data_IF_503910515857
#
_entry.id   IF_503910515857
#
_cell.length_a   1.000
_cell.length_b   1.000
_cell.length_c   1.000
_cell.angle_alpha   90.00
_cell.angle_beta   90.00
_cell.angle_gamma   90.00
#
_symmetry.space_group_name_H-M   'P 1'
#
loop_
_entity.id
_entity.type
_entity.pdbx_description
1 polymer ?
#
# COMPACT_ATOMS: atom_id res chain seq x y z
N UNK A 1 42.67 -13.54 -18.08
CA UNK A 1 41.77 -13.57 -16.75
C UNK A 1 41.37 -12.18 -17.10
N UNK A 2 40.04 -11.88 -17.31
CA UNK A 2 39.51 -10.49 -17.67
C UNK A 2 37.95 -11.12 -16.25
N UNK A 3 38.55 -10.33 -15.23
CA UNK A 3 37.41 -10.32 -13.95
C UNK A 3 36.32 -9.20 -14.12
N UNK A 4 35.46 -9.63 -14.81
CA UNK A 4 34.23 -8.96 -14.87
C UNK A 4 34.21 -8.36 -13.38
N UNK A 5 33.95 -7.98 -13.16
CA UNK A 5 33.67 -7.14 -11.61
C UNK A 5 32.13 -6.67 -11.67
N UNK A 6 31.22 -7.79 -11.33
CA UNK A 6 29.34 -7.88 -11.45
C UNK A 6 29.84 -6.51 -10.39
N UNK A 7 29.42 -5.91 -10.51
CA UNK A 7 28.78 -4.25 -9.42
C UNK A 7 27.16 -4.94 -8.72
N UNK A 8 27.22 -5.41 -7.69
CA UNK A 8 26.33 -5.40 -7.28
C UNK A 8 25.54 -4.33 -7.14
N UNK A 9 24.50 -3.86 -7.26
CA UNK A 9 24.38 -2.40 -7.50
C UNK A 9 23.55 -2.16 -5.98
N UNK A 10 24.15 -1.63 -5.13
CA UNK A 10 23.60 -0.83 -3.62
C UNK A 10 22.23 -0.20 -4.29
N UNK A 11 21.55 -0.03 -3.29
CA UNK A 11 20.83 0.96 -3.26
C UNK A 11 21.07 2.17 -3.07
N UNK A 12 21.19 3.31 -4.14
CA UNK A 12 21.71 4.61 -4.36
C UNK A 12 19.85 5.18 -3.53
N UNK A 13 20.50 6.24 -3.10
CA UNK A 13 19.74 7.41 -3.28
C UNK A 13 19.95 8.20 -3.98
N UNK A 14 18.80 9.00 -4.57
CA UNK A 14 18.96 10.05 -5.29
C UNK A 14 18.57 11.68 -5.11
N UNK A 15 17.71 11.40 -3.98
CA UNK A 15 16.94 12.73 -3.41
C UNK A 15 16.57 11.93 -2.06
N UNK A 16 16.77 13.58 -1.36
CA UNK A 16 15.66 13.22 0.37
C UNK A 16 14.73 14.66 0.22
N UNK A 17 13.53 14.68 0.12
CA UNK A 17 13.05 16.04 1.02
C UNK A 17 12.79 15.39 2.25
N UNK A 18 12.67 16.71 3.15
CA UNK A 18 11.53 16.59 4.39
C UNK A 18 10.68 17.61 4.55
N UNK A 19 9.27 17.22 5.03
CA UNK A 19 7.97 17.97 5.21
C UNK A 19 7.58 17.95 6.59
N UNK A 20 7.82 18.97 7.77
CA UNK A 20 7.62 19.14 9.01
C UNK A 20 6.49 19.19 9.35
N UNK A 21 5.71 18.18 9.53
CA UNK A 21 3.88 18.74 9.78
C UNK A 21 3.51 18.63 11.42
N UNK A 22 3.45 19.67 11.73
CA UNK A 22 3.05 19.39 13.36
C UNK A 22 3.98 18.80 14.38
N UNK A 23 3.49 17.82 14.91
CA UNK A 23 4.31 17.29 16.18
C UNK A 23 5.42 16.33 15.07
N UNK A 24 5.14 16.06 13.37
CA UNK A 24 5.75 14.34 12.77
C UNK A 24 6.60 15.20 11.75
N UNK A 25 7.81 14.61 11.19
CA UNK A 25 8.96 14.80 10.35
C UNK A 25 8.23 13.72 9.65
N UNK A 26 8.49 13.93 7.63
CA UNK A 26 8.15 12.53 7.18
C UNK A 26 9.36 13.44 6.00
N UNK A 27 10.03 12.20 5.69
CA UNK A 27 11.22 11.88 4.92
C UNK A 27 11.00 11.02 3.83
N UNK A 28 11.05 12.08 2.76
CA UNK A 28 10.43 11.28 1.42
C UNK A 28 11.88 10.92 0.22
N UNK A 29 12.59 9.68 0.50
CA UNK A 29 13.50 9.42 -0.08
C UNK A 29 13.28 8.56 -1.46
N UNK A 30 13.88 9.18 -2.42
CA UNK A 30 13.78 8.66 -3.67
C UNK A 30 15.01 8.43 -4.04
N UNK A 31 14.76 6.42 -4.04
CA UNK A 31 15.80 5.54 -4.14
C UNK A 31 16.02 4.77 -5.28
N UNK A 32 17.15 4.46 -5.91
CA UNK A 32 17.27 3.57 -6.93
C UNK A 32 17.42 2.44 -6.70
N UNK A 33 16.79 0.88 -6.91
CA UNK A 33 17.83 -0.54 -6.93
C UNK A 33 17.61 -0.90 -8.44
N UNK A 34 18.33 -2.19 -8.25
CA UNK A 34 18.19 -3.19 -9.52
C UNK A 34 17.03 -3.47 -9.67
N UNK A 35 15.65 -2.91 -9.63
CA UNK A 35 14.30 -2.96 -9.42
C UNK A 35 13.29 -1.69 -10.14
N UNK A 36 14.50 -0.65 -10.43
CA UNK A 36 13.96 0.44 -10.72
C UNK A 36 13.89 1.40 -9.46
N UNK A 37 13.45 2.76 -9.68
CA UNK A 37 13.48 3.43 -8.62
C UNK A 37 12.38 3.44 -7.98
N UNK A 38 12.65 3.82 -6.35
CA UNK A 38 10.80 3.77 -5.52
C UNK A 38 11.35 4.90 -4.54
N UNK A 39 10.29 5.18 -4.26
CA UNK A 39 9.65 6.36 -2.95
C UNK A 39 9.82 5.41 -1.58
N UNK A 40 10.62 6.06 -0.58
CA UNK A 40 10.68 5.41 0.66
C UNK A 40 10.08 6.87 1.60
N UNK A 41 8.61 6.45 2.33
CA UNK A 41 8.36 7.35 3.08
C UNK A 41 8.44 7.20 4.61
N UNK A 42 9.09 7.58 4.97
CA UNK A 42 9.80 7.52 6.74
C UNK A 42 8.61 8.63 7.54
N UNK A 43 7.69 8.32 8.38
CA UNK A 43 7.27 8.90 9.73
C UNK A 43 7.80 8.74 11.06
N UNK A 44 8.16 10.19 11.27
CA UNK A 44 9.07 10.36 12.84
C UNK A 44 8.61 11.42 13.83
N UNK A 45 7.78 10.82 14.63
CA UNK A 45 7.29 12.27 15.80
C UNK A 45 8.56 12.83 16.64
N UNK A 46 8.47 13.73 16.99
CA UNK A 46 9.21 15.34 17.13
C UNK A 46 8.79 15.22 18.66
N UNK A 47 7.62 15.08 19.29
CA UNK A 47 7.30 15.60 20.66
C UNK A 47 7.77 15.32 21.64
N UNK A 48 8.92 16.10 22.73
CA UNK A 48 8.99 15.85 23.75
C UNK A 48 8.16 15.35 25.02
N UNK A 49 8.85 14.50 25.49
CA UNK A 49 8.02 13.34 26.41
C UNK A 49 7.72 12.08 26.57
N UNK A 50 8.12 10.85 25.28
CA UNK A 50 7.45 9.96 24.65
C UNK A 50 8.95 9.05 24.63
N UNK A 51 9.50 9.14 25.50
CA UNK A 51 11.02 8.11 25.53
C UNK A 51 10.89 6.74 25.24
N UNK A 52 9.70 6.04 25.28
CA UNK A 52 9.35 4.62 25.34
C UNK A 52 8.83 4.30 23.84
N UNK A 53 8.78 5.07 22.97
CA UNK A 53 8.58 4.37 21.52
C UNK A 53 8.13 5.19 20.95
N UNK A 54 9.49 5.66 19.91
CA UNK A 54 9.25 6.48 19.04
C UNK A 54 8.64 5.54 17.69
N UNK A 55 7.77 5.49 18.04
CA UNK A 55 6.93 4.63 16.32
C UNK A 55 7.57 5.25 15.21
N UNK A 56 8.90 5.32 14.87
CA UNK A 56 9.39 4.77 13.74
C UNK A 56 7.82 3.86 12.70
N UNK A 57 7.36 5.01 11.43
CA UNK A 57 6.69 4.31 10.77
C UNK A 57 7.32 4.27 9.32
N UNK A 58 7.13 3.51 8.29
CA UNK A 58 7.61 3.19 6.95
C UNK A 58 6.83 2.57 5.82
N UNK A 59 6.50 3.85 4.82
CA UNK A 59 5.74 2.86 3.29
C UNK A 59 6.75 2.88 2.84
N UNK A 60 6.70 2.12 1.79
CA UNK A 60 7.87 1.78 0.07
C UNK A 60 6.62 2.10 -0.73
N UNK A 61 7.03 2.29 -1.83
CA UNK A 61 6.27 2.73 -2.75
C UNK A 61 7.37 2.91 -4.43
N UNK A 62 6.48 2.13 -5.33
CA UNK A 62 7.12 2.32 -6.79
C UNK A 62 7.19 4.10 -6.81
N UNK A 63 7.28 4.85 -7.94
CA UNK A 63 7.16 6.39 -8.38
C UNK A 63 6.04 6.34 -9.30
N UNK A 64 5.48 5.45 -9.96
CA UNK A 64 4.00 5.21 -10.26
C UNK A 64 3.22 5.21 -9.48
N UNK A 65 3.16 4.39 -7.96
CA UNK A 65 1.87 4.45 -7.62
C UNK A 65 2.08 5.92 -6.48
N UNK A 66 3.62 6.48 -6.47
CA UNK A 66 3.62 8.04 -5.73
C UNK A 66 2.81 9.02 -6.74
N UNK A 67 2.61 8.51 -8.07
CA UNK A 67 2.16 9.50 -8.68
C UNK A 67 0.38 9.26 -8.33
N UNK A 68 -0.06 8.10 -8.40
CA UNK A 68 -1.27 8.12 -8.03
C UNK A 68 -1.89 8.58 -6.97
N UNK A 69 -0.53 8.38 -5.70
CA UNK A 69 -1.05 8.83 -4.71
C UNK A 69 -0.92 10.52 -4.60
N UNK A 70 -0.18 11.09 -5.31
CA UNK A 70 -0.14 12.24 -5.78
C UNK A 70 -1.87 13.41 -6.20
N UNK A 71 -2.13 12.23 -7.15
CA UNK A 71 -3.78 12.67 -7.56
C UNK A 71 -4.81 12.47 -6.41
N UNK A 72 -4.89 11.24 -6.03
CA UNK A 72 -5.57 11.01 -4.94
C UNK A 72 -5.57 12.02 -3.90
N UNK A 73 -4.48 12.50 -3.22
CA UNK A 73 -4.13 13.09 -2.29
C UNK A 73 -4.53 14.82 -2.71
N UNK A 74 -4.91 15.22 -4.48
CA UNK A 74 -5.71 16.35 -4.53
C UNK A 74 -6.92 16.13 -4.35
N UNK A 75 -7.88 15.11 -5.00
CA UNK A 75 -9.03 14.88 -4.17
C UNK A 75 -9.29 15.31 -2.72
N UNK A 76 -8.20 14.49 -1.83
CA UNK A 76 -8.44 14.71 -0.21
C UNK A 76 -8.37 15.76 -0.07
N UNK A 77 -7.56 17.07 -0.34
CA UNK A 77 -7.38 18.36 -0.10
C UNK A 77 -8.82 18.81 -0.48
N UNK A 78 -9.25 18.84 -1.55
CA UNK A 78 -10.53 19.15 -1.95
C UNK A 78 -11.79 18.87 -1.05
N UNK A 79 -11.85 17.76 -1.02
CA UNK A 79 -13.05 17.29 0.12
C UNK A 79 -12.23 18.09 1.26
N UNK A 80 -11.22 18.22 2.19
CA UNK A 80 -11.03 18.63 3.16
C UNK A 80 -11.24 19.92 3.50
N UNK A 81 -11.09 20.65 2.13
CA UNK A 81 -11.78 22.47 2.09
C UNK A 81 -13.29 22.42 2.15
N UNK A 82 -14.24 21.73 2.12
CA UNK A 82 -15.42 21.84 1.78
C UNK A 82 -16.17 21.08 3.14
N UNK A 83 -15.36 20.36 3.63
CA UNK A 83 -15.41 20.01 5.22
C UNK A 83 -15.31 20.97 6.07
N UNK A 84 -14.14 22.18 5.90
CA UNK A 84 -14.06 23.05 6.88
C UNK A 84 -15.17 24.13 6.73
N UNK A 85 -15.76 24.45 5.36
CA UNK A 85 -16.80 25.38 5.58
C UNK A 85 -18.52 24.99 5.81
N UNK A 86 -18.69 23.33 5.68
CA UNK A 86 -19.78 23.06 6.50
C UNK A 86 -20.04 22.91 7.68
N UNK A 87 -18.61 23.46 8.47
CA UNK A 87 -18.41 23.18 9.76
C UNK A 87 -18.81 24.84 10.83
N UNK A 88 -18.97 25.56 10.01
CA UNK A 88 -19.12 26.81 10.52
C UNK A 88 -20.23 27.47 10.74
N UNK A 89 -21.44 26.46 10.34
CA UNK A 89 -23.08 26.84 10.47
C UNK A 89 -23.77 25.79 11.06
N UNK A 90 -23.53 25.85 12.68
CA UNK A 90 -24.01 25.03 13.46
C UNK A 90 -24.10 25.29 14.89
N UNK A 91 -25.25 26.15 15.77
CA UNK A 91 -25.18 27.01 17.13
C UNK A 91 -24.66 28.05 17.32
N UNK A 92 -25.32 28.93 17.12
CA UNK A 92 -25.43 30.21 17.39
C UNK A 92 -26.59 30.92 17.28
N UNK A 93 -27.63 29.91 18.33
CA UNK A 93 -29.05 30.33 18.95
C UNK A 93 -28.93 30.77 20.16
N UNK A 94 -28.89 32.36 20.40
CA UNK A 94 -29.11 33.29 21.45
C UNK A 94 -30.29 33.02 21.52
N UNK A 95 -30.90 32.99 22.67
CA UNK A 95 -32.25 32.84 22.93
C UNK A 95 -32.29 33.25 24.71
N UNK A 96 -31.65 34.67 24.99
CA UNK A 96 -32.13 35.12 26.56
C UNK A 96 -33.71 34.80 27.14
N UNK A 97 -34.00 35.31 28.29
CA UNK A 97 -34.74 35.38 29.06
C UNK A 97 -36.17 34.36 29.41
N UNK A 98 -35.74 34.12 31.05
CA UNK A 98 -36.99 34.45 31.77
C UNK A 98 -38.22 33.13 32.53
N UNK A 99 -37.92 33.49 33.82
CA UNK A 99 -38.69 33.30 34.96
C UNK A 99 -39.58 31.93 35.24
N UNK A 100 -38.96 31.40 36.63
CA UNK A 100 -39.28 31.43 38.02
C UNK A 100 -40.32 30.24 38.13
N UNK A 101 -40.22 29.61 39.32
CA UNK A 101 -41.17 28.99 40.46
C UNK A 101 -41.52 27.76 40.43
N UNK A 102 -41.21 27.79 41.50
CA UNK A 102 -41.34 26.14 42.79
C UNK A 102 -42.72 24.83 42.34
N UNK A 103 -43.34 23.69 43.37
CA UNK A 103 -41.93 22.59 43.84
C UNK A 103 -42.91 21.47 44.21
N UNK A 104 -41.68 20.13 44.76
CA UNK A 104 -41.93 19.16 45.00
C UNK A 104 -42.72 18.36 44.61
N UNK A 105 -42.08 16.71 44.53
CA UNK A 105 -42.12 15.60 45.26
C UNK A 105 -41.70 14.27 44.63
N UNK A 106 -41.02 13.40 45.76
CA UNK A 106 -40.23 12.39 45.71
C UNK A 106 -40.86 11.48 46.67
N UNK A 107 -40.65 10.19 46.85
CA UNK A 107 -39.91 9.75 46.18
C UNK A 107 -40.39 7.92 45.97
N UNK A 108 -39.93 7.05 45.20
CA UNK A 108 -40.15 5.67 45.42
C UNK A 108 -39.10 4.96 44.85
N UNK A 109 -37.81 3.85 44.95
CA UNK A 109 -37.14 2.49 44.72
C UNK A 109 -37.71 1.58 44.59
N UNK A 110 -37.45 -0.13 44.63
CA UNK A 110 -36.47 -0.66 44.43
C UNK A 110 -36.17 -1.28 43.03
N UNK A 111 -35.48 -2.04 42.56
CA UNK A 111 -34.18 -2.58 42.86
C UNK A 111 -33.38 -2.43 42.06
N UNK A 112 -31.21 -3.14 42.09
CA UNK A 112 -30.59 -2.98 41.04
C UNK A 112 -30.00 -3.98 40.23
N UNK A 113 -29.31 -3.43 38.95
CA UNK A 113 -28.40 -4.76 38.10
C UNK A 113 -27.77 -4.23 37.79
N UNK A 114 -26.24 -5.10 37.63
CA UNK A 114 -25.20 -5.22 38.22
C UNK A 114 -23.96 -3.93 37.23
N UNK A 115 -22.94 -3.62 37.81
CA UNK A 115 -21.86 -3.32 36.39
C UNK A 115 -20.94 -4.23 36.16
N UNK A 116 -21.44 -3.90 34.22
CA UNK A 116 -20.86 -4.86 33.72
C UNK A 116 -19.91 -3.60 32.61
N UNK A 117 -18.80 -4.01 32.79
CA UNK A 117 -17.83 -3.05 31.83
C UNK A 117 -17.61 -2.36 30.80
N UNK A 118 -17.47 -1.08 31.62
CA UNK A 118 -17.21 -0.30 31.01
C UNK A 118 -15.14 -0.33 30.83
N UNK A 119 -15.28 -1.35 29.96
CA UNK A 119 -14.08 -1.60 28.99
C UNK A 119 -13.83 -0.09 28.11
N UNK A 120 -12.48 0.85 28.09
CA UNK A 120 -12.74 2.04 27.92
C UNK A 120 -12.25 2.02 25.77
N UNK A 121 -13.84 1.66 25.44
CA UNK A 121 -13.84 1.90 23.96
C UNK A 121 -13.29 3.09 23.61
N UNK A 122 -11.75 3.74 23.12
CA UNK A 122 -11.54 5.15 22.59
C UNK A 122 -12.78 4.99 21.18
N UNK A 123 -13.23 6.24 21.41
CA UNK A 123 -14.64 6.38 20.11
C UNK A 123 -13.76 6.53 19.07
N UNK A 124 -15.10 5.51 18.31
CA UNK A 124 -14.33 5.27 16.74
C UNK A 124 -14.45 6.37 15.90
N UNK A 125 -12.58 6.62 15.38
CA UNK A 125 -12.53 7.04 14.43
C UNK A 125 -13.53 7.16 13.13
N UNK A 126 -14.16 8.11 13.40
CA UNK A 126 -14.71 8.54 11.95
C UNK A 126 -14.16 8.20 11.00
N UNK A 127 -14.75 7.67 9.71
CA UNK A 127 -13.91 7.76 8.20
C UNK A 127 -14.72 8.77 7.32
N UNK A 128 -13.92 10.30 6.83
CA UNK A 128 -14.69 10.52 6.29
C UNK A 128 -14.99 10.55 4.76
N UNK A 129 -13.24 9.68 4.21
CA UNK A 129 -13.28 9.47 2.68
C UNK A 129 -12.26 8.59 2.48
N UNK A 130 -12.58 7.21 2.33
CA UNK A 130 -11.59 6.03 1.49
C UNK A 130 -11.25 6.06 0.15
N UNK A 131 -10.19 5.69 -0.41
CA UNK A 131 -9.72 5.40 -1.45
C UNK A 131 -8.42 4.30 -1.39
N UNK A 132 -8.57 3.79 -2.72
CA UNK A 132 -7.43 3.13 -2.13
C UNK A 132 -6.93 2.80 -4.11
N UNK A 133 -5.35 2.27 -4.04
CA UNK A 133 -4.46 2.30 -4.96
C UNK A 133 -3.75 0.91 -5.17
N UNK A 134 -4.32 0.12 -6.14
CA UNK A 134 -4.21 -1.59 -6.42
C UNK A 134 -3.29 -1.39 -7.57
N UNK A 135 -1.49 -2.10 -7.23
CA UNK A 135 -0.40 -1.68 -7.89
C UNK A 135 0.24 -3.21 -7.96
N UNK A 136 0.56 -4.19 -8.70
CA UNK A 136 1.36 -5.37 -8.41
C UNK A 136 1.18 -6.53 -7.08
N UNK A 137 -0.24 -6.28 -7.12
CA UNK A 137 -0.33 -7.68 -5.86
C UNK A 137 -0.78 -7.01 -4.27
N UNK A 138 -0.22 -5.27 -4.87
CA UNK A 138 -0.56 -4.61 -3.53
C UNK A 138 -1.56 -3.52 -3.36
N UNK A 139 -2.18 -3.69 -2.23
CA UNK A 139 -3.26 -2.48 -2.20
C UNK A 139 -3.02 -1.53 -0.76
N UNK A 140 -2.70 -0.31 -1.72
CA UNK A 140 -2.73 0.49 -0.78
C UNK A 140 -3.86 1.48 -0.31
N UNK A 141 -4.06 1.37 0.90
CA UNK A 141 -5.64 1.86 1.68
C UNK A 141 -5.25 3.91 2.02
N UNK A 142 -6.12 4.30 1.52
CA UNK A 142 -5.91 5.75 1.95
C UNK A 142 -7.40 5.98 2.52
N UNK A 143 -7.32 6.53 3.89
CA UNK A 143 -8.38 6.28 4.82
C UNK A 143 -8.63 8.36 5.71
N UNK A 144 -9.38 8.99 5.04
CA UNK A 144 -9.50 10.38 5.91
C UNK A 144 -10.26 9.92 6.94
N UNK A 145 -10.01 10.31 8.21
CA UNK A 145 -10.35 10.57 9.63
C UNK A 145 -10.56 11.79 10.68
N UNK A 146 -11.41 11.22 11.20
CA UNK A 146 -11.78 12.48 12.22
C UNK A 146 -11.50 11.74 13.48
N UNK A 147 -10.60 12.61 14.43
CA UNK A 147 -10.65 11.98 16.05
C UNK A 147 -10.37 13.31 17.17
N UNK A 148 -10.85 13.22 18.05
CA UNK A 148 -10.21 14.13 19.19
C UNK A 148 -9.31 15.14 19.08
N UNK A 149 -8.34 14.66 17.95
CA UNK A 149 -7.05 15.70 17.60
C UNK A 149 -6.91 16.37 16.87
N UNK A 150 -8.21 16.14 15.46
CA UNK A 150 -8.28 16.36 14.38
C UNK A 150 -8.35 15.47 13.81
N UNK A 151 -8.44 15.90 12.42
CA UNK A 151 -8.65 15.06 11.16
C UNK A 151 -6.83 14.85 10.65
N UNK A 152 -6.59 13.75 10.40
CA UNK A 152 -5.54 12.68 9.42
C UNK A 152 -6.07 11.74 8.11
N UNK A 153 -5.15 11.21 7.47
CA UNK A 153 -5.25 10.96 6.58
C UNK A 153 -3.98 9.32 6.46
N UNK A 154 -4.70 8.33 6.89
CA UNK A 154 -3.63 7.11 7.24
C UNK A 154 -3.70 6.35 5.76
N UNK A 155 -2.42 6.24 5.51
CA UNK A 155 -2.20 5.43 4.05
C UNK A 155 -1.59 4.20 4.53
N UNK A 156 -2.26 2.83 4.20
CA UNK A 156 -1.67 1.34 4.84
C UNK A 156 -1.99 1.06 3.44
N UNK A 157 -0.82 0.22 3.76
CA UNK A 157 -0.23 -0.88 2.39
C UNK A 157 -0.59 -2.31 3.16
N UNK A 158 -1.02 -2.96 2.41
CA UNK A 158 -1.48 -4.42 2.40
C UNK A 158 -0.88 -5.32 1.06
N UNK A 159 -0.82 -6.38 1.11
CA UNK A 159 -0.42 -7.63 0.35
C UNK A 159 -1.55 -8.10 -0.47
N UNK A 160 -2.17 -8.19 -1.50
CA UNK A 160 -3.68 -9.17 -1.61
C UNK A 160 -2.74 -10.56 -1.43
N UNK A 161 -2.57 -11.47 0.06
CA UNK A 161 -2.44 -12.52 -0.13
C UNK A 161 -4.03 -13.49 -0.56
N UNK A 162 -3.81 -14.14 -1.38
CA UNK A 162 -4.77 -14.97 -1.78
C UNK A 162 -5.50 -15.42 -0.69
N UNK A 163 -6.75 -16.07 -0.79
CA UNK A 163 -7.83 -16.88 -0.18
C UNK A 163 -7.09 -18.22 -0.14
N UNK A 164 -6.78 -18.39 1.23
CA UNK A 164 -6.15 -19.65 1.60
C UNK A 164 -4.55 -19.74 2.53
N UNK A 165 -4.50 -18.53 2.81
CA UNK A 165 -3.42 -18.43 3.72
C UNK A 165 -3.98 -17.43 4.82
N UNK A 166 -4.86 -18.25 5.48
CA UNK A 166 -5.72 -18.00 6.68
C UNK A 166 -5.60 -19.09 7.46
N UNK A 167 -4.61 -19.26 8.61
CA UNK A 167 -4.52 -19.78 9.64
C UNK A 167 -3.15 -20.79 9.54
N UNK A 168 -2.75 -20.68 10.59
CA UNK A 168 -1.29 -21.00 10.74
C UNK A 168 0.26 -20.50 10.96
N UNK A 169 0.12 -19.50 10.52
CA UNK A 169 1.02 -18.52 10.88
C UNK A 169 0.71 -17.30 11.21
N UNK A 170 0.64 -16.93 12.59
CA UNK A 170 0.52 -15.93 13.77
C UNK A 170 1.05 -14.70 13.26
N UNK A 171 0.94 -13.77 13.11
CA UNK A 171 1.33 -12.29 13.28
C UNK A 171 2.33 -12.20 13.85
N UNK A 172 3.31 -12.15 12.61
CA UNK A 172 4.56 -12.28 12.32
C UNK A 172 5.62 -11.72 12.04
N UNK A 173 5.13 -11.63 10.52
CA UNK A 173 6.10 -11.35 9.40
C UNK A 173 5.77 -10.48 8.45
N UNK A 174 5.01 -9.14 8.99
CA UNK A 174 4.38 -8.00 7.73
C UNK A 174 4.20 -6.76 9.06
N UNK A 175 5.51 -6.44 9.13
CA UNK A 175 4.88 -4.76 9.97
C UNK A 175 3.65 -4.34 8.90
N UNK A 176 2.27 -4.09 9.24
CA UNK A 176 1.62 -3.25 8.18
C UNK A 176 2.50 -1.35 7.96
N UNK A 177 3.03 -1.59 6.79
CA UNK A 177 3.50 -0.32 6.05
C UNK A 177 2.44 0.42 6.20
N UNK A 178 2.33 1.42 7.36
CA UNK A 178 1.27 2.49 7.62
C UNK A 178 1.87 3.88 7.55
N UNK A 179 1.66 5.16 7.29
CA UNK A 179 1.89 6.37 8.08
C UNK A 179 0.31 7.25 8.07
N UNK A 180 0.67 8.08 8.68
CA UNK A 180 -0.56 8.82 9.34
C UNK A 180 -0.16 10.39 9.04
N UNK A 181 -0.50 10.79 8.35
CA UNK A 181 -0.55 12.35 7.73
C UNK A 181 -1.67 13.13 8.39
N UNK A 182 -1.44 14.19 9.30
CA UNK A 182 -2.26 15.09 9.54
C UNK A 182 -2.96 15.64 7.91
N UNK A 183 -4.08 16.03 8.06
CA UNK A 183 -4.88 16.38 7.33
C UNK A 183 -4.37 18.00 6.91
N UNK A 184 -4.21 18.74 7.50
CA UNK A 184 -3.57 20.13 7.49
C UNK A 184 -2.18 20.24 6.30
N UNK A 185 -1.27 18.80 6.59
CA UNK A 185 -0.21 19.08 5.70
C UNK A 185 -0.27 18.41 4.82
N UNK A 186 -1.36 18.04 4.06
CA UNK A 186 -1.93 17.22 3.06
C UNK A 186 -0.96 18.11 1.91
N UNK A 187 -1.11 19.16 1.59
CA UNK A 187 -0.90 20.12 0.28
C UNK A 187 0.68 20.14 0.53
N UNK A 188 1.49 20.66 1.44
CA UNK A 188 2.68 20.57 1.67
C UNK A 188 3.29 18.99 1.32
N UNK A 189 2.63 18.28 1.65
CA UNK A 189 3.33 16.91 1.33
C UNK A 189 2.79 16.21 -0.24
N UNK A 190 1.58 16.70 -0.94
CA UNK A 190 0.78 16.72 -1.93
C UNK A 190 2.49 17.52 -3.07
N UNK A 191 2.87 18.57 -2.50
CA UNK A 191 3.96 19.46 -3.46
C UNK A 191 4.96 18.69 -3.39
N UNK A 192 5.70 17.94 -2.63
CA UNK A 192 6.74 17.26 -1.95
C UNK A 192 7.04 16.18 -3.15
N UNK A 193 5.56 15.49 -3.69
CA UNK A 193 5.33 14.51 -4.66
C UNK A 193 5.43 14.70 -5.72
N UNK A 194 4.88 16.14 -5.54
CA UNK A 194 4.81 16.60 -7.53
C UNK A 194 6.53 16.84 -7.47
N UNK A 195 7.25 17.89 -6.93
CA UNK A 195 8.53 17.77 -6.95
C UNK A 195 9.69 16.87 -7.62
N UNK A 196 9.19 15.77 -6.52
CA UNK A 196 10.24 14.59 -6.95
C UNK A 196 9.26 13.46 -7.91
N UNK A 197 8.13 13.82 -8.25
CA UNK A 197 8.27 13.08 -9.46
C UNK A 197 8.45 13.99 -10.71
N UNK A 198 8.32 14.89 -10.78
CA UNK A 198 8.43 15.83 -11.86
C UNK A 198 10.67 15.72 -12.21
N UNK A 199 10.93 15.92 -11.33
CA UNK A 199 12.49 15.38 -11.35
C UNK A 199 13.26 14.31 -11.58
N UNK A 200 12.38 12.89 -10.57
CA UNK A 200 12.76 11.47 -11.08
C UNK A 200 11.53 10.58 -11.60
N UNK A 201 10.71 10.89 -11.58
CA UNK A 201 9.14 10.16 -12.44
C UNK A 201 9.54 9.61 -13.52
N UNK A 202 10.25 10.26 -14.07
CA UNK A 202 10.71 10.43 -15.49
C UNK A 202 11.41 9.45 -16.10
N UNK A 203 12.00 8.40 -15.11
CA UNK A 203 12.96 7.66 -14.82
C UNK A 203 12.59 6.32 -15.59
N UNK A 204 11.33 6.13 -15.27
CA UNK A 204 10.55 4.88 -15.79
C UNK A 204 10.01 4.88 -17.38
N UNK A 205 9.72 6.44 -17.87
CA UNK A 205 9.82 6.97 -19.04
C UNK A 205 11.21 7.11 -19.90
N UNK A 206 11.79 7.68 -19.76
CA UNK A 206 12.82 8.11 -20.26
C UNK A 206 13.78 6.43 -20.48
N UNK A 207 14.09 6.08 -19.48
CA UNK A 207 14.81 4.83 -19.78
C UNK A 207 13.85 3.63 -21.15
N UNK A 208 12.81 4.07 -21.62
CA UNK A 208 12.21 3.62 -22.31
C UNK A 208 12.37 4.18 -23.67
N UNK A 209 13.23 5.40 -23.83
CA UNK A 209 13.40 6.16 -25.16
C UNK A 209 14.50 6.37 -25.68
N UNK A 210 15.47 6.17 -24.59
CA UNK A 210 16.94 6.42 -24.91
C UNK A 210 17.82 5.75 -24.44
N UNK A 211 17.75 4.49 -24.62
CA UNK A 211 18.52 3.43 -25.39
C UNK A 211 19.01 2.41 -24.79
N UNK A 212 18.43 0.99 -24.88
CA UNK A 212 20.02 0.05 -24.21
C UNK A 212 18.93 -1.06 -23.21
N UNK A 213 17.97 -0.91 -23.04
CA UNK A 213 17.38 -1.57 -22.09
C UNK A 213 15.58 -2.19 -22.31
N UNK A 214 15.32 -2.30 -23.10
CA UNK A 214 13.90 -2.84 -23.06
C UNK A 214 13.91 -3.93 -22.81
N UNK A 215 12.76 -4.29 -21.81
CA UNK A 215 12.60 -5.34 -21.56
C UNK A 215 12.48 -6.62 -22.50
N UNK A 216 13.19 -7.61 -22.66
CA UNK A 216 13.13 -8.35 -24.17
C UNK A 216 11.67 -8.38 -24.53
N UNK A 217 10.81 -8.14 -25.59
CA UNK A 217 10.07 -8.63 -26.16
C UNK A 217 9.54 -9.78 -25.56
N UNK A 218 8.68 -10.88 -24.47
CA UNK A 218 8.55 -12.12 -24.57
C UNK A 218 7.94 -11.91 -25.13
N UNK A 219 7.71 -13.35 -25.56
CA UNK A 219 6.65 -14.45 -26.40
C UNK A 219 5.27 -13.76 -25.39
N UNK A 220 3.90 -13.67 -26.12
CA UNK A 220 2.66 -13.64 -25.39
C UNK A 220 2.50 -15.05 -24.86
N UNK A 221 2.08 -14.86 -23.52
CA UNK A 221 1.99 -16.20 -22.77
C UNK A 221 0.57 -16.62 -23.46
N UNK A 222 0.90 -18.61 -23.43
CA UNK A 222 -0.28 -19.14 -24.35
C UNK A 222 -0.89 -20.00 -23.51
N UNK A 223 -2.60 -20.40 -23.62
CA UNK A 223 -3.27 -21.17 -22.62
C UNK A 223 -3.75 -22.18 -23.83
N UNK A 224 -4.18 -23.55 -23.02
CA UNK A 224 -5.11 -24.00 -23.50
C UNK A 224 -6.03 -25.00 -22.37
N UNK A 225 -7.27 -25.57 -22.41
CA UNK A 225 -8.35 -25.99 -22.00
C UNK A 225 -8.05 -27.67 -22.22
N UNK A 226 -8.38 -28.40 -20.91
CA UNK A 226 -8.43 -30.03 -21.02
C UNK A 226 -9.12 -30.13 -20.03
N UNK A 227 -10.08 -30.35 -20.25
CA UNK A 227 -11.72 -31.11 -19.10
C UNK A 227 -11.97 -29.69 -18.44
N UNK A 228 -11.52 -29.55 -16.97
CA UNK A 228 -11.73 -28.74 -15.69
C UNK A 228 -10.86 -28.21 -16.09
N UNK A 229 -9.84 -28.38 -16.19
CA UNK A 229 -8.31 -27.66 -16.42
C UNK A 229 -7.74 -26.93 -17.37
N UNK A 230 -7.26 -25.54 -17.03
CA UNK A 230 -6.83 -24.58 -17.82
C UNK A 230 -5.27 -24.69 -17.43
N UNK A 231 -4.21 -24.65 -18.22
CA UNK A 231 -3.07 -24.64 -18.60
C UNK A 231 -2.37 -23.36 -19.32
N UNK A 232 -1.78 -22.68 -18.62
CA UNK A 232 -1.13 -21.21 -18.92
C UNK A 232 0.65 -21.68 -18.73
N UNK A 233 1.28 -21.22 -20.18
CA UNK A 233 2.20 -21.19 -20.62
C UNK A 233 3.22 -19.74 -20.35
N UNK A 234 3.30 -18.90 -19.56
CA UNK A 234 3.84 -17.31 -19.24
C UNK A 234 5.19 -17.38 -19.36
N UNK A 235 5.76 -16.49 -20.41
CA UNK A 235 7.14 -16.29 -20.47
C UNK A 235 7.36 -14.78 -19.54
N UNK A 236 8.24 -14.96 -18.09
CA UNK A 236 8.48 -14.10 -18.07
C UNK A 236 10.09 -13.77 -17.56
N UNK A 237 10.46 -12.62 -17.56
CA UNK A 237 12.00 -12.64 -17.12
C UNK A 237 11.97 -11.61 -15.75
N UNK A 238 13.44 -12.20 -14.92
CA UNK A 238 13.15 -11.16 -13.57
C UNK A 238 14.99 -11.26 -13.61
N UNK A 239 15.91 -10.56 -12.41
CA UNK A 239 16.69 -10.51 -12.32
C UNK A 239 17.95 -11.70 -12.85
N UNK A 240 17.59 -12.84 -12.65
CA UNK A 240 17.94 -13.76 -13.08
C UNK A 240 18.33 -14.79 -14.13
N UNK A 241 17.33 -14.20 -14.99
CA UNK A 241 17.16 -14.40 -16.48
C UNK A 241 15.68 -14.85 -16.53
N UNK A 242 15.57 -15.01 -18.23
CA UNK A 242 14.44 -15.50 -18.45
C UNK A 242 13.88 -16.69 -18.19
N UNK A 243 12.41 -16.90 -17.49
CA UNK A 243 11.77 -18.24 -17.16
C UNK A 243 10.36 -18.58 -17.99
N UNK A 244 9.82 -19.73 -17.45
CA UNK A 244 8.60 -20.03 -18.30
C UNK A 244 7.84 -20.25 -17.05
N UNK A 245 6.97 -19.87 -16.52
CA UNK A 245 6.02 -20.08 -15.60
C UNK A 245 4.82 -21.36 -16.32
N UNK A 246 4.69 -22.40 -16.17
CA UNK A 246 3.73 -23.44 -16.24
C UNK A 246 2.34 -23.25 -15.21
N UNK A 247 1.32 -22.79 -15.17
CA UNK A 247 0.64 -23.32 -14.38
C UNK A 247 -1.01 -23.72 -14.62
N UNK A 248 -1.23 -25.01 -14.05
CA UNK A 248 -2.24 -25.33 -14.13
C UNK A 248 -3.33 -25.19 -13.19
N UNK A 249 -4.59 -24.69 -13.47
CA UNK A 249 -5.47 -24.40 -12.87
C UNK A 249 -6.91 -24.92 -12.91
N UNK A 250 -7.52 -25.61 -11.80
CA UNK A 250 -8.69 -25.70 -11.15
C UNK A 250 -9.21 -25.45 -10.40
N UNK A 251 -10.31 -23.98 -10.64
CA UNK A 251 -11.06 -23.82 -9.48
C UNK A 251 -11.70 -24.54 -8.38
N UNK A 252 -10.96 -24.46 -6.57
CA UNK A 252 -10.55 -23.23 -6.60
C UNK A 252 -8.60 -23.15 -6.52
N UNK A 253 -8.00 -24.52 -7.24
CA UNK A 253 -7.04 -25.12 -6.58
C UNK A 253 -5.85 -24.25 -8.22
N UNK A 254 -4.73 -24.11 -8.08
CA UNK A 254 -3.45 -23.66 -8.80
C UNK A 254 -2.40 -23.75 -8.48
N UNK A 255 -1.69 -24.99 -9.27
CA UNK A 255 -0.46 -25.61 -9.26
C UNK A 255 0.22 -24.38 -10.13
N UNK A 256 1.34 -24.58 -9.94
CA UNK A 256 2.64 -23.53 -10.68
C UNK A 256 3.80 -24.17 -10.72
N UNK A 257 4.40 -24.50 -11.69
CA UNK A 257 6.19 -24.50 -11.70
C UNK A 257 7.18 -23.44 -12.56
N UNK A 258 7.87 -23.39 -12.42
CA UNK A 258 9.10 -22.17 -13.00
C UNK A 258 10.19 -22.45 -13.53
N UNK A 259 10.28 -22.56 -14.97
CA UNK A 259 11.66 -23.40 -15.27
C UNK A 259 12.08 -22.50 -15.77
N UNK A 260 13.81 -22.34 -15.69
CA UNK A 260 14.92 -21.01 -15.97
C UNK A 260 15.15 -21.29 -17.26
N UNK A 261 15.17 -20.41 -18.38
CA UNK A 261 15.80 -20.43 -19.55
C UNK A 261 16.47 -21.80 -19.86
N UNK A 262 17.59 -22.01 -19.33
CA UNK A 262 18.74 -22.39 -19.26
C UNK A 262 18.35 -24.25 -19.13
N UNK A 263 17.23 -24.54 -19.05
CA UNK A 263 16.40 -25.83 -18.90
C UNK A 263 15.46 -26.02 -19.82
N UNK A 264 14.94 -25.20 -20.36
CA UNK A 264 14.14 -24.97 -21.70
C UNK A 264 13.99 -26.43 -22.60
N UNK A 265 15.40 -26.34 -22.97
CA UNK A 265 15.44 -27.56 -23.78
C UNK A 265 15.46 -28.79 -23.55
N UNK A 266 15.79 -29.43 -22.52
CA UNK A 266 15.79 -30.36 -21.60
C UNK A 266 14.54 -30.65 -21.34
N UNK A 267 13.73 -29.72 -20.85
CA UNK A 267 12.66 -29.83 -20.76
C UNK A 267 11.40 -30.19 -21.69
N UNK A 268 11.57 -29.59 -22.80
CA UNK A 268 11.01 -29.95 -23.92
C UNK A 268 11.53 -31.47 -24.69
N UNK A 269 12.38 -31.44 -24.93
CA UNK A 269 13.36 -32.99 -25.02
C UNK A 269 12.79 -33.96 -24.42
N UNK A 270 12.20 -33.83 -23.53
CA UNK A 270 11.88 -35.05 -22.27
C UNK A 270 9.93 -35.25 -22.49
N UNK A 271 9.30 -33.85 -23.10
CA UNK A 271 8.31 -33.68 -23.41
C UNK A 271 7.95 -34.56 -24.83
N UNK A 272 8.46 -34.65 -25.57
CA UNK A 272 9.18 -35.28 -27.00
C UNK A 272 9.27 -36.63 -27.35
N UNK A 273 10.39 -36.87 -26.30
CA UNK A 273 10.51 -38.45 -25.98
C UNK A 273 9.35 -39.72 -25.12
N UNK A 274 8.31 -39.11 -23.89
CA UNK A 274 7.77 -39.33 -23.54
C UNK A 274 6.29 -39.26 -24.77
N UNK A 275 6.28 -38.45 -25.04
CA UNK A 275 5.00 -38.38 -26.20
C UNK A 275 5.02 -39.65 -27.34
N UNK A 276 6.50 -39.90 -27.79
CA UNK A 276 6.69 -40.61 -28.74
C UNK A 276 6.82 -42.19 -28.23
N UNK A 277 7.21 -42.27 -27.04
CA UNK A 277 7.24 -43.70 -26.43
C UNK A 277 5.48 -43.96 -26.08
N UNK A 278 4.87 -43.03 -25.49
CA UNK A 278 3.66 -43.14 -24.84
C UNK A 278 2.51 -43.57 -26.20
N UNK A 279 2.97 -43.54 -27.85
CA UNK A 279 2.30 -43.89 -28.60
C UNK A 279 2.79 -44.99 -29.23
N UNK A 280 3.84 -45.55 -28.74
CA UNK A 280 4.36 -47.24 -29.02
C UNK A 280 3.56 -48.03 -27.94
N UNK A 281 2.80 -47.69 -26.76
CA UNK A 281 1.55 -48.14 -25.91
C UNK A 281 0.26 -48.11 -26.40
#
# INVERSE_FOLDING_TARGET
PASSQGSCMEIQELASKRVDIQKKRFYLDVKQSSRGRFLKIAEVWIGRGRQDNIRKSKLTLSLSVAAELKDCLGDFIEHYAHLGLKGGHGHRHEHSNDKEQHPRRRPQHPPPSPPVSVGSEEPPHSVLKTEYIERDNRKYYLDLKENQRGRFLRIRQTMSRGPGMMGYFGHSLGQEQTIVLPAQGMIEFRDALVQLIEEYGEGDIEDRRGGGDEPPELPEGTSFRVDNKRFYFDVGSNRYGIFLKVSEVRPPYRNTITVPYKAWTRFGENFIKYEEEMRRI
#
